data_IF_543114858828
#
_entry.id   IF_543114858828
#
_cell.length_a   1.000
_cell.length_b   1.000
_cell.length_c   1.000
_cell.angle_alpha   90.00
_cell.angle_beta   90.00
_cell.angle_gamma   90.00
#
_symmetry.space_group_name_H-M   'P 1'
#
loop_
_entity.id
_entity.type
_entity.pdbx_description
1 polymer ?
#
# COMPACT_ATOMS: atom_id res chain seq x y z
N UNK A 1 -7.02 35.28 -16.36
CA UNK A 1 -5.41 34.67 -15.90
C UNK A 1 -6.16 33.90 -14.34
N UNK A 2 -5.56 32.73 -14.03
CA UNK A 2 -5.82 32.11 -13.53
C UNK A 2 -6.28 32.56 -11.97
N UNK A 3 -6.91 30.95 -11.35
CA UNK A 3 -6.87 30.74 -9.50
C UNK A 3 -8.40 30.51 -8.47
N UNK A 4 -8.27 29.35 -9.22
CA UNK A 4 -9.49 28.45 -8.07
C UNK A 4 -10.19 29.20 -6.05
N UNK A 5 -11.33 28.88 -6.24
CA UNK A 5 -11.80 28.30 -4.69
C UNK A 5 -11.51 27.22 -4.43
N UNK A 6 -11.03 27.35 -2.95
CA UNK A 6 -12.16 26.04 -2.05
C UNK A 6 -11.63 25.88 -0.63
N UNK A 7 -12.13 26.48 0.28
CA UNK A 7 -12.86 26.29 1.05
C UNK A 7 -12.49 24.33 1.87
N UNK A 8 -12.00 24.62 3.06
CA UNK A 8 -11.89 23.51 3.86
C UNK A 8 -13.06 23.38 4.77
N UNK A 9 -14.19 22.57 4.46
CA UNK A 9 -15.06 21.98 5.57
C UNK A 9 -14.21 20.83 6.13
N UNK A 10 -14.79 20.91 7.43
CA UNK A 10 -14.08 19.54 8.33
C UNK A 10 -15.53 18.48 7.86
N UNK A 11 -14.74 17.38 7.66
CA UNK A 11 -15.44 16.45 7.21
C UNK A 11 -16.23 15.41 8.62
N UNK A 12 -17.65 15.28 8.70
CA UNK A 12 -18.67 14.56 9.22
C UNK A 12 -17.84 13.59 10.70
N UNK A 13 -17.71 13.42 11.20
CA UNK A 13 -17.22 12.62 12.10
C UNK A 13 -17.99 11.31 11.90
N UNK A 14 -19.35 11.07 10.97
CA UNK A 14 -19.82 9.94 10.83
C UNK A 14 -19.13 8.76 9.38
N UNK A 15 -18.66 10.14 8.65
CA UNK A 15 -18.08 9.62 7.48
C UNK A 15 -17.03 8.54 7.98
N UNK A 16 -16.44 9.28 9.26
CA UNK A 16 -15.18 8.78 9.06
C UNK A 16 -14.95 7.33 10.17
N UNK A 17 -16.47 6.97 10.92
CA UNK A 17 -16.88 6.14 11.04
C UNK A 17 -16.86 4.96 9.94
N UNK A 18 -17.73 5.30 8.52
CA UNK A 18 -18.48 4.50 8.14
C UNK A 18 -17.22 4.23 6.88
N UNK A 19 -15.97 4.96 6.82
CA UNK A 19 -14.49 4.40 6.31
C UNK A 19 -13.89 3.33 6.97
N UNK A 20 -13.56 3.72 8.54
CA UNK A 20 -13.51 2.60 9.48
C UNK A 20 -14.03 0.98 9.47
N UNK A 21 -15.41 1.23 9.24
CA UNK A 21 -15.93 -0.21 9.57
C UNK A 21 -15.58 -0.68 7.95
N UNK A 22 -15.71 -0.13 6.45
CA UNK A 22 -14.94 -1.48 5.43
C UNK A 22 -13.84 -1.50 5.36
N UNK A 23 -12.88 -0.88 6.10
CA UNK A 23 -11.15 -1.22 6.10
C UNK A 23 -11.19 -2.10 6.89
N UNK A 24 -11.89 -2.74 8.18
CA UNK A 24 -11.70 -3.70 9.13
C UNK A 24 -11.15 -5.00 8.99
N UNK A 25 -10.61 -4.93 7.83
CA UNK A 25 -9.44 -6.73 7.85
C UNK A 25 -8.65 -6.25 6.79
N UNK A 26 -7.79 -5.01 7.04
CA UNK A 26 -6.08 -5.19 7.02
C UNK A 26 -6.02 -3.64 8.57
N UNK A 27 -5.29 -4.58 9.76
CA UNK A 27 -5.34 -4.76 10.69
C UNK A 27 -3.56 -4.27 10.76
N UNK A 28 -3.40 -4.30 9.70
CA UNK A 28 -1.77 -3.57 9.46
C UNK A 28 -1.48 -1.79 9.17
N UNK A 29 -2.29 -0.90 9.16
CA UNK A 29 -2.47 0.45 8.70
C UNK A 29 -2.44 1.15 9.85
N UNK A 30 -2.55 1.02 10.97
CA UNK A 30 -2.61 1.97 12.26
C UNK A 30 -1.85 2.16 13.40
N UNK A 31 -0.13 2.17 12.40
CA UNK A 31 1.11 2.83 13.78
C UNK A 31 1.06 4.39 13.45
N UNK A 32 0.77 4.20 11.89
CA UNK A 32 0.81 6.35 11.66
C UNK A 32 0.20 6.86 12.50
N UNK A 33 -1.11 6.96 12.28
CA UNK A 33 -1.86 7.73 12.83
C UNK A 33 -1.87 8.26 14.60
N UNK A 34 -1.03 7.19 15.08
CA UNK A 34 -0.81 7.22 16.16
C UNK A 34 0.53 8.13 16.56
N UNK A 35 1.09 8.60 15.85
CA UNK A 35 2.99 9.13 15.64
C UNK A 35 3.00 10.59 16.31
N UNK A 36 1.62 10.86 16.65
CA UNK A 36 1.72 12.41 17.04
C UNK A 36 1.78 12.22 18.53
N UNK A 37 2.22 11.49 18.94
CA UNK A 37 2.58 11.18 20.93
C UNK A 37 3.88 10.89 21.09
N UNK A 38 4.62 12.40 21.43
CA UNK A 38 5.86 12.21 22.24
C UNK A 38 7.11 11.40 21.88
N UNK A 39 7.52 11.06 20.35
CA UNK A 39 8.57 10.58 20.02
C UNK A 39 9.49 11.85 20.26
N UNK A 40 11.39 11.37 20.45
CA UNK A 40 12.20 12.45 19.68
C UNK A 40 11.96 12.69 18.91
N UNK A 41 12.17 13.88 17.89
CA UNK A 41 12.39 13.98 15.93
C UNK A 41 13.71 13.18 16.16
N UNK A 42 13.94 12.54 15.13
CA UNK A 42 14.92 11.70 14.56
C UNK A 42 16.02 13.05 14.23
N UNK A 43 15.77 14.08 14.11
CA UNK A 43 16.81 15.46 13.14
C UNK A 43 16.75 16.20 14.54
N UNK A 44 15.99 15.90 15.13
CA UNK A 44 16.71 16.88 16.63
C UNK A 44 17.51 16.18 17.30
N UNK A 45 17.41 14.79 17.56
CA UNK A 45 18.40 13.96 17.89
C UNK A 45 19.72 14.11 17.10
N UNK A 46 19.73 14.18 16.14
CA UNK A 46 20.71 13.66 15.32
C UNK A 46 21.66 15.07 14.87
N UNK A 47 20.96 16.46 14.91
CA UNK A 47 21.78 17.59 15.34
C UNK A 47 22.20 17.52 16.52
N UNK A 48 21.76 17.40 18.15
CA UNK A 48 22.52 17.52 19.13
C UNK A 48 23.51 16.24 19.21
N UNK A 49 23.87 15.38 18.27
CA UNK A 49 24.91 14.37 18.00
C UNK A 49 25.82 14.95 17.54
N UNK A 50 25.40 15.60 16.09
CA UNK A 50 26.72 16.45 16.01
C UNK A 50 27.29 17.83 16.59
N UNK A 51 26.43 17.86 17.36
CA UNK A 51 26.73 19.16 18.57
C UNK A 51 27.97 18.67 19.69
N UNK A 52 27.53 17.42 19.81
CA UNK A 52 28.38 16.54 20.87
C UNK A 52 29.49 16.05 20.21
N UNK A 53 29.85 16.04 19.04
CA UNK A 53 31.00 15.64 18.38
C UNK A 53 31.13 14.17 18.19
N UNK A 54 30.23 13.34 17.97
CA UNK A 54 29.66 12.11 18.33
C UNK A 54 29.82 11.27 19.48
N UNK A 55 29.35 12.50 20.83
CA UNK A 55 29.23 11.72 21.57
C UNK A 55 27.88 11.59 22.10
N UNK A 56 27.38 10.04 22.60
CA UNK A 56 25.78 9.73 22.41
C UNK A 56 25.68 10.65 24.05
N UNK A 57 26.65 10.27 25.23
CA UNK A 57 26.46 11.09 26.49
C UNK A 57 26.04 12.40 26.58
N UNK A 58 26.64 12.89 26.02
CA UNK A 58 26.87 14.19 25.68
C UNK A 58 26.03 14.78 24.46
N UNK A 59 25.45 14.10 24.14
CA UNK A 59 24.37 14.24 22.93
C UNK A 59 23.09 14.04 23.96
N UNK A 60 22.91 13.49 24.58
CA UNK A 60 21.50 12.96 25.47
C UNK A 60 21.80 13.69 26.35
N UNK A 61 22.95 14.43 27.01
CA UNK A 61 22.87 15.35 27.86
C UNK A 61 22.39 17.05 27.58
N UNK A 62 22.74 17.16 26.27
CA UNK A 62 22.24 18.15 25.50
C UNK A 62 20.95 18.30 25.28
N UNK A 63 20.37 16.74 25.10
CA UNK A 63 18.80 16.74 23.86
C UNK A 63 18.12 16.85 25.23
N UNK A 64 18.09 16.64 26.54
CA UNK A 64 17.60 16.35 27.38
C UNK A 64 17.28 17.91 28.10
N UNK A 65 18.33 18.55 28.36
CA UNK A 65 18.77 20.16 28.31
C UNK A 65 17.15 20.46 27.85
N UNK A 66 17.83 20.36 26.59
CA UNK A 66 16.60 21.58 25.34
C UNK A 66 14.99 21.05 25.16
N UNK A 67 15.08 19.70 25.62
CA UNK A 67 13.65 19.18 25.33
C UNK A 67 12.97 18.62 26.71
N UNK A 68 13.01 19.32 28.29
CA UNK A 68 12.63 18.49 29.28
C UNK A 68 11.93 17.55 29.44
N UNK A 69 10.64 17.88 28.32
CA UNK A 69 9.49 16.86 27.97
C UNK A 69 9.30 15.84 27.22
N UNK A 70 10.73 15.62 26.39
CA UNK A 70 10.86 14.54 25.29
C UNK A 70 11.72 13.66 25.92
N UNK A 71 11.67 11.91 26.01
CA UNK A 71 12.48 11.12 26.57
C UNK A 71 12.87 10.37 25.58
N UNK A 72 14.03 10.30 25.82
CA UNK A 72 15.29 9.38 24.76
C UNK A 72 14.78 7.82 25.75
N UNK A 73 15.06 6.55 24.86
CA UNK A 73 14.52 5.72 25.27
C UNK A 73 16.03 4.95 25.59
N UNK A 74 16.98 4.91 24.37
CA UNK A 74 17.92 4.50 24.19
C UNK A 74 19.17 5.11 23.53
N UNK A 75 20.24 5.13 24.87
CA UNK A 75 21.53 6.51 24.29
C UNK A 75 21.77 6.32 22.87
N UNK A 76 21.91 4.77 22.28
CA UNK A 76 22.27 3.92 21.00
C UNK A 76 21.87 4.94 19.92
N UNK A 77 20.72 5.23 20.03
CA UNK A 77 19.55 5.47 19.12
C UNK A 77 20.44 7.34 18.41
N UNK A 78 21.27 7.39 19.48
CA UNK A 78 21.93 8.49 18.15
C UNK A 78 22.73 7.86 17.51
N UNK A 79 23.79 7.48 18.04
CA UNK A 79 24.37 6.61 16.73
C UNK A 79 24.36 5.74 15.74
N UNK A 80 23.20 4.73 16.36
CA UNK A 80 22.01 4.37 14.91
C UNK A 80 21.92 4.87 13.66
N UNK A 81 21.10 6.23 14.46
CA UNK A 81 20.18 7.22 13.08
C UNK A 81 21.11 7.77 12.59
N UNK A 82 22.83 8.08 12.94
CA UNK A 82 23.78 8.74 12.56
C UNK A 82 24.40 8.03 11.45
N UNK A 83 24.46 6.80 11.69
CA UNK A 83 24.86 5.28 10.91
C UNK A 83 24.11 5.59 9.82
N UNK A 84 22.54 5.16 9.80
CA UNK A 84 21.41 5.07 9.61
C UNK A 84 21.46 6.50 8.22
N UNK A 85 21.78 7.72 8.18
CA UNK A 85 22.24 8.78 7.55
C UNK A 85 23.54 8.36 6.82
N UNK A 86 24.45 8.15 7.22
CA UNK A 86 25.58 7.90 6.34
C UNK A 86 25.46 6.90 5.82
N UNK A 87 25.00 5.61 6.26
CA UNK A 87 24.80 4.34 5.03
C UNK A 87 23.31 4.49 4.09
N UNK A 88 22.20 5.16 4.61
CA UNK A 88 20.93 5.42 3.92
C UNK A 88 20.56 6.21 3.25
N UNK A 89 21.10 7.21 3.83
CA UNK A 89 20.75 8.44 3.43
C UNK A 89 19.19 8.99 3.88
N UNK A 90 19.20 7.95 5.09
CA UNK A 90 17.47 8.19 5.81
C UNK A 90 17.54 8.17 7.19
N UNK A 91 16.55 8.22 7.84
CA UNK A 91 16.21 7.77 9.06
C UNK A 91 15.47 6.88 9.24
N UNK A 92 14.43 6.34 8.11
CA UNK A 92 13.17 5.35 8.34
C UNK A 92 14.42 4.05 7.94
N UNK A 93 14.70 3.20 8.81
CA UNK A 93 14.93 1.45 8.17
C UNK A 93 14.02 1.22 6.83
N UNK A 94 14.98 1.09 6.02
CA UNK A 94 14.24 0.28 4.55
C UNK A 94 13.60 -1.12 5.15
N UNK A 95 12.46 -1.30 5.48
CA UNK A 95 11.64 -2.38 6.01
C UNK A 95 10.94 -3.29 4.99
N UNK A 96 11.37 -2.65 3.68
CA UNK A 96 10.87 -3.53 2.62
C UNK A 96 11.25 -5.24 2.80
N UNK A 97 12.46 -5.20 2.95
CA UNK A 97 12.86 -5.92 2.90
C UNK A 97 12.54 -7.01 3.93
N UNK A 98 11.88 -6.90 5.35
CA UNK A 98 12.11 -7.61 6.88
C UNK A 98 10.83 -8.20 6.95
N UNK A 99 10.57 -8.55 5.47
CA UNK A 99 8.95 -9.27 5.34
C UNK A 99 9.60 -10.60 5.79
N UNK A 100 8.29 -11.52 6.10
CA UNK A 100 8.61 -12.94 6.05
C UNK A 100 8.39 -13.66 4.43
N UNK A 101 9.72 -13.92 4.10
CA UNK A 101 9.79 -14.50 2.81
C UNK A 101 8.65 -15.22 2.56
N UNK A 102 8.31 -14.78 0.99
CA UNK A 102 7.11 -15.61 0.28
C UNK A 102 7.58 -16.67 0.04
N UNK A 103 7.54 -18.06 0.49
CA UNK A 103 7.48 -19.03 -0.15
C UNK A 103 7.00 -20.05 -0.91
N UNK A 104 5.78 -19.51 -1.13
CA UNK A 104 4.91 -19.94 -1.70
C UNK A 104 4.94 -19.06 -2.86
N UNK A 105 5.43 -17.99 -3.43
CA UNK A 105 5.51 -17.13 -4.56
C UNK A 105 6.64 -17.39 -5.42
N UNK A 106 7.26 -18.76 -6.31
CA UNK A 106 8.03 -18.93 -7.03
C UNK A 106 7.70 -18.49 -8.10
N UNK A 107 8.38 -17.85 -9.19
CA UNK A 107 8.07 -17.40 -10.07
C UNK A 107 7.05 -18.29 -11.14
N UNK A 108 7.48 -20.01 -11.30
CA UNK A 108 6.79 -20.77 -11.90
C UNK A 108 5.05 -20.81 -11.29
N UNK A 109 4.79 -20.38 -10.40
CA UNK A 109 3.41 -20.67 -9.50
C UNK A 109 2.95 -19.14 -10.12
N UNK A 110 3.39 -18.50 -9.95
CA UNK A 110 2.95 -16.80 -11.09
C UNK A 110 2.49 -17.40 -11.86
N UNK A 111 3.40 -17.75 -12.56
CA UNK A 111 3.37 -17.78 -14.26
C UNK A 111 2.04 -19.24 -14.70
N UNK A 112 2.36 -20.15 -13.89
CA UNK A 112 1.00 -21.22 -14.01
C UNK A 112 -0.45 -20.50 -13.54
N UNK A 113 -0.81 -20.10 -12.86
CA UNK A 113 -1.66 -19.23 -12.42
C UNK A 113 -2.08 -18.18 -13.13
N UNK A 114 -1.26 -17.61 -14.07
CA UNK A 114 -1.41 -16.46 -14.88
C UNK A 114 -1.63 -16.77 -16.61
N UNK A 115 -1.37 -17.84 -17.04
CA UNK A 115 -1.12 -18.82 -17.75
C UNK A 115 -2.72 -19.27 -17.80
N UNK A 116 -3.32 -20.04 -16.61
CA UNK A 116 -4.58 -20.72 -16.81
C UNK A 116 -5.59 -19.52 -16.54
N UNK A 117 -5.16 -18.73 -16.07
CA UNK A 117 -6.38 -17.15 -16.32
C UNK A 117 -6.53 -17.01 -18.03
N UNK A 118 -4.94 -16.47 -18.32
CA UNK A 118 -5.64 -16.42 -19.83
C UNK A 118 -6.07 -17.34 -20.75
N UNK A 119 -5.78 -18.45 -20.88
CA UNK A 119 -6.24 -19.57 -21.61
C UNK A 119 -8.25 -19.71 -20.85
N UNK A 120 -8.42 -19.58 -19.81
CA UNK A 120 -9.69 -19.21 -19.14
C UNK A 120 -10.39 -18.48 -18.66
N UNK A 121 -10.61 -16.89 -18.98
CA UNK A 121 -11.00 -15.73 -18.40
C UNK A 121 -12.07 -15.86 -17.50
N UNK A 122 -12.66 -17.21 -17.67
CA UNK A 122 -14.36 -17.18 -16.76
C UNK A 122 -13.90 -18.31 -16.09
N UNK A 123 -12.35 -18.85 -15.96
CA UNK A 123 -12.34 -20.05 -14.62
C UNK A 123 -12.48 -19.54 -13.28
N UNK A 124 -12.65 -20.00 -12.81
CA UNK A 124 -13.27 -19.42 -10.59
C UNK A 124 -11.77 -19.47 -10.24
N UNK A 125 -11.13 -18.83 -8.92
CA UNK A 125 -10.40 -18.69 -8.71
C UNK A 125 -10.05 -19.86 -7.63
N UNK A 126 -11.34 -20.54 -7.14
CA UNK A 126 -10.84 -21.77 -6.67
C UNK A 126 -10.47 -23.08 -7.53
N UNK A 127 -10.72 -22.97 -8.75
CA UNK A 127 -10.20 -23.88 -9.70
C UNK A 127 -9.01 -23.37 -10.01
N UNK A 128 -8.26 -22.89 -10.38
CA UNK A 128 -7.28 -22.31 -10.14
C UNK A 128 -6.21 -22.90 -9.27
N UNK A 129 -6.40 -22.59 -8.00
CA UNK A 129 -5.92 -22.59 -6.36
C UNK A 129 -5.52 -24.54 -6.45
N UNK A 130 -6.75 -25.23 -6.90
CA UNK A 130 -6.70 -26.88 -7.41
C UNK A 130 -5.99 -27.08 -8.00
N UNK A 131 -5.79 -26.53 -9.52
CA UNK A 131 -5.19 -27.31 -10.05
C UNK A 131 -3.18 -27.14 -9.60
N UNK A 132 -3.09 -25.49 -9.40
CA UNK A 132 -1.57 -25.43 -8.61
C UNK A 132 -1.51 -25.53 -6.84
N UNK A 133 -2.43 -26.46 -6.29
CA UNK A 133 -1.81 -26.90 -4.80
C UNK A 133 -1.61 -25.45 -4.30
N UNK A 134 -2.08 -24.63 -4.68
CA UNK A 134 -1.69 -23.17 -3.66
C UNK A 134 -3.34 -22.70 -2.99
N UNK A 135 -2.68 -21.93 -1.57
CA UNK A 135 -3.85 -21.42 -1.37
C UNK A 135 -4.93 -20.36 -1.98
N UNK A 136 -6.45 -20.50 -2.51
CA UNK A 136 -6.76 -19.52 -2.81
C UNK A 136 -6.45 -17.58 -2.46
N UNK A 137 -6.20 -17.39 -1.71
CA UNK A 137 -5.56 -16.09 -0.77
C UNK A 137 -3.99 -15.95 -1.90
N UNK A 138 -3.53 -16.41 -2.05
CA UNK A 138 -2.58 -16.44 -2.76
C UNK A 138 -2.59 -16.09 -4.32
N UNK A 139 -3.62 -17.07 -4.81
CA UNK A 139 -3.87 -16.97 -6.10
C UNK A 139 -4.82 -15.75 -6.67
N UNK A 140 -5.73 -14.74 -5.55
CA UNK A 140 -6.13 -13.61 -5.49
C UNK A 140 -5.32 -12.38 -5.46
N UNK A 141 -4.24 -12.78 -4.61
CA UNK A 141 -2.80 -11.95 -4.36
C UNK A 141 -2.77 -11.64 -5.63
N UNK A 142 -2.01 -12.83 -6.42
CA UNK A 142 -1.36 -12.83 -7.48
C UNK A 142 -1.58 -12.32 -8.99
N UNK A 143 -3.14 -12.59 -8.67
CA UNK A 143 -4.25 -11.63 -9.92
C UNK A 143 -4.35 -10.10 -9.41
N UNK A 144 -4.45 -9.85 -7.97
CA UNK A 144 -4.43 -8.41 -7.70
C UNK A 144 -3.07 -7.60 -8.42
N UNK A 145 -1.98 -8.08 -7.95
CA UNK A 145 -0.58 -7.52 -8.50
C UNK A 145 -0.51 -7.59 -9.63
N UNK A 146 -1.00 -8.30 -10.53
CA UNK A 146 -1.04 -7.98 -11.64
C UNK A 146 -2.27 -7.17 -12.50
N UNK A 147 -2.91 -6.91 -11.60
CA UNK A 147 -4.03 -5.87 -12.05
C UNK A 147 -5.65 -6.39 -12.58
N UNK A 148 -5.39 -7.74 -12.66
CA UNK A 148 -6.60 -9.04 -12.74
C UNK A 148 -7.73 -8.57 -12.04
N UNK A 149 -8.68 -8.50 -12.16
CA UNK A 149 -9.86 -8.25 -11.42
C UNK A 149 -10.86 -9.89 -11.98
N UNK A 150 -11.52 -10.48 -11.10
CA UNK A 150 -12.80 -11.49 -12.21
C UNK A 150 -13.89 -10.34 -11.68
N UNK A 151 -14.14 -10.39 -13.57
CA UNK A 151 -15.45 -10.22 -13.47
C UNK A 151 -16.46 -10.93 -13.71
N UNK A 152 -17.49 -10.92 -13.66
CA UNK A 152 -19.05 -11.89 -14.01
C UNK A 152 -19.50 -11.45 -14.79
N UNK A 153 -19.12 -12.54 -16.41
CA UNK A 153 -19.86 -12.44 -17.40
C UNK A 153 -21.00 -12.58 -17.52
N UNK A 154 -21.93 -11.89 -17.52
CA UNK A 154 -23.64 -11.43 -17.35
C UNK A 154 -23.82 -11.60 -19.09
N UNK A 155 -24.48 -12.81 -19.34
CA UNK A 155 -25.55 -12.50 -20.64
C UNK A 155 -26.59 -12.15 -20.82
N UNK A 156 -26.20 -10.75 -21.70
CA UNK A 156 -27.80 -10.26 -22.02
C UNK A 156 -27.95 -9.78 -23.61
N UNK A 157 -29.13 -10.24 -23.78
CA UNK A 157 -29.67 -10.66 -24.66
C UNK A 157 -29.23 -11.99 -25.85
N UNK A 158 -29.80 -12.74 -26.27
CA UNK A 158 -29.66 -13.96 -27.24
C UNK A 158 -29.49 -13.18 -28.47
N UNK A 159 -28.88 -12.53 -28.74
CA UNK A 159 -28.19 -12.06 -30.61
C UNK A 159 -28.58 -12.97 -31.45
N UNK A 160 -29.24 -13.32 -31.99
CA UNK A 160 -28.99 -14.66 -33.40
C UNK A 160 -28.19 -13.95 -34.38
N UNK A 161 -27.74 -14.63 -35.60
CA UNK A 161 -26.51 -14.23 -36.69
C UNK A 161 -27.03 -13.04 -36.99
N UNK A 162 -28.37 -12.82 -37.72
CA UNK A 162 -29.07 -11.69 -38.51
C UNK A 162 -29.32 -10.86 -37.34
N UNK A 163 -29.35 -10.40 -36.24
CA UNK A 163 -29.29 -8.98 -35.94
C UNK A 163 -27.90 -8.19 -35.73
N UNK A 164 -27.01 -8.61 -35.92
CA UNK A 164 -25.70 -8.01 -36.11
C UNK A 164 -25.67 -6.95 -37.09
N UNK A 165 -25.81 -7.25 -38.36
CA UNK A 165 -25.66 -6.11 -39.35
C UNK A 165 -26.84 -4.85 -38.97
N UNK A 166 -28.30 -4.68 -38.71
CA UNK A 166 -29.15 -3.89 -38.56
C UNK A 166 -28.19 -2.95 -37.53
N UNK A 167 -27.84 -3.68 -36.39
CA UNK A 167 -27.17 -2.69 -35.04
C UNK A 167 -25.91 -2.15 -35.50
N UNK A 168 -24.95 -2.69 -36.17
CA UNK A 168 -23.56 -1.83 -36.86
C UNK A 168 -24.61 -0.83 -37.46
N UNK A 169 -25.42 -1.14 -38.30
CA UNK A 169 -25.62 0.41 -38.74
C UNK A 169 -26.64 1.12 -37.76
N UNK A 170 -26.75 0.97 -37.24
CA UNK A 170 -28.05 1.59 -35.86
C UNK A 170 -26.56 2.30 -35.40
N UNK A 171 -25.86 1.52 -34.97
CA UNK A 171 -24.91 2.05 -34.00
C UNK A 171 -24.35 3.67 -35.07
N UNK A 172 -23.61 3.37 -36.14
CA UNK A 172 -22.47 4.08 -36.87
C UNK A 172 -23.42 5.33 -37.45
N UNK A 173 -24.82 5.09 -37.67
CA UNK A 173 -25.81 6.41 -37.82
C UNK A 173 -26.09 6.84 -36.98
N UNK A 174 -26.00 6.41 -35.42
CA UNK A 174 -25.97 7.02 -34.35
C UNK A 174 -25.19 8.26 -34.19
N UNK A 175 -23.81 7.67 -33.94
CA UNK A 175 -22.37 8.31 -33.75
C UNK A 175 -22.21 9.22 -34.91
N UNK A 176 -22.96 8.94 -36.26
CA UNK A 176 -22.50 9.79 -37.40
C UNK A 176 -23.33 11.26 -37.72
N UNK A 177 -24.76 11.06 -36.07
CA UNK A 177 -25.77 12.08 -36.41
C UNK A 177 -25.22 13.10 -35.10
#
# INVERSE_FOLDING_TARGET
>A
MHGRRASGEPVDGAVMESIKHQFSYASSFLPWISEGMATCSNQEMHFMYGLANGNDLEAERLYRQRFPRKQVTDQKLFERLHRCLCETGSFVTDMHDAGRGRSVRTPQVVENILQGVGDRPDIRTQEVSRAENVPHSIVWRVLRDEGLHPYHVQKVQTLIPVDYAPRVEFSVSFCNS
#
